data_IF_574993327965
#
_entry.id   IF_574993327965
#
_cell.length_a   1.000
_cell.length_b   1.000
_cell.length_c   1.000
_cell.angle_alpha   90.00
_cell.angle_beta   90.00
_cell.angle_gamma   90.00
#
_symmetry.space_group_name_H-M   'P 1'
#
loop_
_entity.id
_entity.type
_entity.pdbx_description
1 polymer ?
#
# COMPACT_ATOMS: atom_id res chain seq x y z
N UNK A 1 26.31 -21.98 -2.61
CA UNK A 1 25.13 -21.98 -1.05
C UNK A 1 24.43 -21.05 -2.37
N UNK A 2 23.28 -21.41 -1.66
CA UNK A 2 21.88 -20.20 -2.62
C UNK A 2 22.20 -19.42 -1.70
N UNK A 3 22.67 -17.95 -2.24
CA UNK A 3 22.23 -16.62 -1.09
C UNK A 3 21.30 -16.65 -0.49
N UNK A 4 21.35 -16.35 0.68
CA UNK A 4 20.27 -16.28 1.43
C UNK A 4 19.08 -15.14 1.32
N UNK A 5 17.99 -15.99 1.29
CA UNK A 5 16.63 -14.96 0.63
C UNK A 5 16.32 -14.19 2.12
N UNK A 6 16.44 -12.84 2.18
CA UNK A 6 15.93 -11.76 2.45
C UNK A 6 14.81 -11.42 2.55
N UNK A 7 13.96 -11.22 3.04
CA UNK A 7 12.74 -10.87 2.59
C UNK A 7 12.73 -9.00 2.56
N UNK A 8 12.30 -8.58 1.71
CA UNK A 8 11.82 -7.35 1.33
C UNK A 8 10.69 -6.62 1.89
N UNK A 9 11.04 -5.48 3.33
CA UNK A 9 10.08 -4.66 3.26
C UNK A 9 9.45 -3.47 2.65
N UNK A 10 8.77 -3.41 1.34
CA UNK A 10 8.27 -2.14 0.71
C UNK A 10 7.25 -1.36 1.15
N UNK A 11 7.34 -0.24 1.15
CA UNK A 11 6.86 0.99 1.87
C UNK A 11 5.74 1.09 0.39
N UNK A 12 3.96 0.80 0.55
CA UNK A 12 3.07 1.31 -0.76
C UNK A 12 2.73 3.13 -0.49
N UNK A 13 2.70 3.54 -1.10
CA UNK A 13 2.09 5.12 -1.29
C UNK A 13 1.40 5.13 -2.15
N UNK A 14 -0.22 4.55 -2.00
CA UNK A 14 -1.21 5.15 -3.19
C UNK A 14 -1.45 6.27 -3.49
N UNK A 15 -1.06 7.32 -4.18
CA UNK A 15 -1.12 8.36 -4.84
C UNK A 15 -2.64 9.37 -5.54
N UNK A 16 -2.96 9.94 -5.18
CA UNK A 16 -4.59 10.74 -5.61
C UNK A 16 -3.80 12.22 -5.67
N UNK A 17 -3.92 12.95 -6.86
CA UNK A 17 -3.58 14.21 -6.44
C UNK A 17 -2.11 14.38 -6.05
N UNK A 18 -1.89 15.81 -5.05
CA UNK A 18 -0.64 15.97 -3.94
C UNK A 18 -0.56 14.93 -2.56
N UNK A 19 -1.41 14.12 -2.86
CA UNK A 19 -1.51 13.52 -1.19
C UNK A 19 -1.35 11.55 -1.34
N UNK A 20 -0.92 10.87 -0.68
CA UNK A 20 -0.89 10.16 -0.23
C UNK A 20 -2.02 9.44 0.60
N UNK A 21 -2.83 8.22 -0.19
CA UNK A 21 -4.28 8.20 0.50
C UNK A 21 -4.01 6.64 0.76
N UNK A 22 -5.33 6.16 1.75
CA UNK A 22 -5.72 5.08 2.00
C UNK A 22 -7.18 4.42 1.82
N UNK A 23 -7.55 3.78 1.01
CA UNK A 23 -9.12 3.11 1.25
C UNK A 23 -9.20 1.83 1.49
N UNK A 24 -10.47 1.23 2.19
CA UNK A 24 -11.08 0.52 2.20
C UNK A 24 -11.38 -0.39 0.81
N UNK A 25 -10.80 -1.69 0.84
CA UNK A 25 -11.12 -2.21 -1.06
C UNK A 25 -11.33 -1.38 -2.20
N UNK A 26 -10.25 -0.59 -2.15
CA UNK A 26 -9.86 0.63 -3.58
C UNK A 26 -11.14 1.56 -3.31
N UNK A 27 -12.09 1.72 -1.93
CA UNK A 27 -13.01 2.75 -1.82
C UNK A 27 -12.90 3.71 -1.17
N UNK A 28 -13.25 4.44 -0.53
CA UNK A 28 -13.73 5.46 0.86
C UNK A 28 -12.49 5.76 1.34
N UNK A 29 -11.66 6.19 0.28
CA UNK A 29 -10.15 7.06 0.37
C UNK A 29 -10.29 8.25 1.62
N UNK A 30 -9.08 7.96 2.40
CA UNK A 30 -8.59 8.34 3.40
C UNK A 30 -7.16 8.99 3.25
N UNK A 31 -6.66 11.09 3.14
CA UNK A 31 -5.42 11.15 3.16
C UNK A 31 -4.71 10.66 4.34
N UNK A 32 -3.38 10.33 3.88
CA UNK A 32 -2.38 9.74 4.96
C UNK A 32 -1.46 10.84 4.88
N UNK A 33 -0.84 11.51 3.96
CA UNK A 33 -0.07 12.75 4.01
C UNK A 33 0.55 13.12 2.57
N UNK A 34 1.43 13.86 2.65
CA UNK A 34 2.43 14.48 1.49
C UNK A 34 2.95 13.01 1.18
N UNK A 35 3.70 12.56 -0.34
CA UNK A 35 4.52 11.68 -0.91
C UNK A 35 6.10 11.79 -0.48
N UNK A 36 6.77 13.09 -0.33
CA UNK A 36 7.42 13.39 0.11
C UNK A 36 7.94 12.77 1.53
N UNK A 37 6.71 13.36 2.62
CA UNK A 37 7.28 13.30 3.88
C UNK A 37 6.92 12.11 4.08
N UNK A 38 6.20 11.03 4.04
CA UNK A 38 5.82 9.84 4.39
C UNK A 38 7.16 8.66 3.91
N UNK A 39 7.78 9.02 2.37
CA UNK A 39 8.55 8.61 1.52
C UNK A 39 10.16 8.95 2.58
N UNK A 40 10.31 10.07 2.71
CA UNK A 40 11.49 10.12 3.85
C UNK A 40 11.33 9.97 4.77
N UNK A 41 10.33 9.51 5.42
CA UNK A 41 10.19 8.61 6.92
C UNK A 41 10.40 7.68 6.86
N UNK A 42 9.66 6.89 5.81
CA UNK A 42 10.05 5.15 5.69
C UNK A 42 11.44 4.92 5.25
N UNK A 43 11.94 5.55 4.04
CA UNK A 43 13.04 5.62 4.28
C UNK A 43 14.28 5.33 5.41
N UNK A 44 14.12 6.81 6.54
CA UNK A 44 14.58 6.52 7.39
C UNK A 44 14.36 5.63 8.64
N UNK A 45 13.42 4.80 8.75
CA UNK A 45 12.94 3.41 9.24
C UNK A 45 13.61 2.40 8.70
N UNK A 46 14.23 2.57 7.45
CA UNK A 46 14.98 1.51 6.60
C UNK A 46 13.94 0.80 6.27
N UNK A 47 13.08 1.21 5.38
CA UNK A 47 12.83 0.50 3.78
C UNK A 47 13.29 -0.12 3.06
N UNK A 48 13.09 -0.89 2.48
CA UNK A 48 13.60 -1.37 1.59
C UNK A 48 13.85 -0.97 0.54
N UNK A 49 12.64 -0.61 -0.26
CA UNK A 49 12.23 -0.10 -1.56
C UNK A 49 10.93 0.47 -0.67
N UNK A 50 10.35 1.48 -2.40
CA UNK A 50 9.39 2.18 -2.07
C UNK A 50 8.28 1.84 -3.27
N UNK A 51 7.40 2.39 -3.32
CA UNK A 51 6.33 1.93 -4.44
C UNK A 51 5.29 2.60 -4.50
N UNK A 52 4.98 3.73 -5.61
CA UNK A 52 4.31 4.69 -5.73
C UNK A 52 3.18 4.45 -6.81
N UNK A 53 1.77 4.48 -6.50
CA UNK A 53 0.92 3.77 -7.60
C UNK A 53 0.01 5.25 -7.32
N UNK A 54 -0.42 5.59 -9.20
CA UNK A 54 -1.36 6.49 -9.12
C UNK A 54 -2.47 5.99 -9.48
N UNK A 55 -3.55 5.99 -8.21
CA UNK A 55 -4.67 5.52 -8.26
C UNK A 55 -6.00 6.01 -9.03
N UNK A 56 -6.00 7.53 -9.95
CA UNK A 56 -6.68 8.07 -11.03
C UNK A 56 -6.12 8.36 -11.84
N UNK A 57 -5.13 7.61 -12.23
CA UNK A 57 -4.42 7.81 -13.81
C UNK A 57 -5.35 7.31 -14.68
N UNK A 58 -6.13 5.84 -14.46
CA UNK A 58 -7.17 5.56 -15.57
C UNK A 58 -8.60 6.87 -15.66
N UNK A 59 -8.94 7.48 -14.46
CA UNK A 59 -9.77 8.11 -15.28
C UNK A 59 -9.51 9.82 -15.48
N UNK A 60 -8.38 10.35 -15.31
CA UNK A 60 -7.90 11.23 -15.61
C UNK A 60 -7.02 11.25 -17.01
N UNK A 61 -6.72 10.04 -17.64
CA UNK A 61 -5.69 9.95 -18.10
C UNK A 61 -4.24 10.64 -18.34
N UNK A 62 -3.53 10.62 -16.97
CA UNK A 62 -2.53 11.46 -16.90
C UNK A 62 -1.99 10.70 -15.94
N UNK A 63 -0.58 10.52 -15.71
CA UNK A 63 0.42 10.07 -14.56
C UNK A 63 1.09 11.39 -14.04
N UNK A 64 0.44 11.70 -12.82
CA UNK A 64 0.80 12.58 -11.96
C UNK A 64 2.19 12.82 -11.02
N UNK A 65 3.15 11.18 -11.00
CA UNK A 65 3.84 10.49 -10.92
C UNK A 65 5.07 11.22 -11.01
N UNK A 66 5.28 11.08 -12.00
CA UNK A 66 6.74 11.95 -12.68
C UNK A 66 7.29 13.31 -11.66
N UNK A 67 6.44 14.48 -11.08
CA UNK A 67 6.89 15.20 -9.78
C UNK A 67 7.20 14.78 -9.03
N UNK A 68 6.40 13.97 -8.29
CA UNK A 68 6.40 12.81 -7.33
C UNK A 68 7.94 12.12 -7.23
N UNK A 69 7.98 11.16 -8.32
CA UNK A 69 9.29 10.33 -8.19
C UNK A 69 10.51 11.37 -8.71
N UNK A 70 10.52 12.45 -9.46
CA UNK A 70 11.43 13.33 -9.63
C UNK A 70 11.73 13.93 -8.25
N UNK A 71 11.10 14.38 -7.45
CA UNK A 71 11.31 14.67 -5.82
C UNK A 71 11.76 13.94 -4.87
N UNK A 72 11.06 12.64 -4.77
CA UNK A 72 11.67 11.60 -4.38
C UNK A 72 13.30 10.96 -4.65
N UNK A 73 13.98 11.22 -5.73
CA UNK A 73 14.77 10.80 -6.41
C UNK A 73 16.27 11.99 -6.29
N UNK A 74 16.01 12.94 -5.57
CA UNK A 74 17.02 13.58 -5.13
C UNK A 74 17.42 13.04 -3.28
N UNK A 75 16.37 12.45 -2.74
CA UNK A 75 16.86 12.26 -1.30
C UNK A 75 16.43 10.96 -1.00
N UNK A 76 15.86 10.06 -1.59
CA UNK A 76 15.95 8.63 -1.46
C UNK A 76 17.11 7.98 -2.21
N UNK A 77 17.69 7.17 -1.37
CA UNK A 77 18.57 5.82 -2.12
C UNK A 77 18.42 4.63 -1.99
N UNK A 78 16.87 4.26 -1.86
CA UNK A 78 16.36 3.14 -1.93
C UNK A 78 16.09 2.60 -2.95
N UNK A 79 15.54 1.60 -4.00
CA UNK A 79 14.94 1.65 -5.33
C UNK A 79 13.37 2.22 -4.55
N UNK A 80 12.89 2.31 -5.99
CA UNK A 80 11.42 2.69 -6.01
C UNK A 80 10.75 2.41 -7.34
N UNK A 81 9.51 1.96 -7.12
CA UNK A 81 8.84 1.28 -8.46
C UNK A 81 7.61 2.13 -8.50
N UNK A 82 7.21 3.05 -9.87
CA UNK A 82 6.66 4.00 -9.80
C UNK A 82 5.39 3.46 -10.77
N UNK A 83 4.07 3.69 -10.55
CA UNK A 83 3.02 2.85 -11.37
C UNK A 83 1.41 3.65 -11.23
N UNK A 84 0.87 3.23 -12.32
CA UNK A 84 -0.61 3.55 -12.14
C UNK A 84 -0.47 4.72 -14.06
N UNK A 85 -1.56 4.40 -14.91
CA UNK A 85 -1.52 4.62 -15.98
C UNK A 85 -0.82 4.99 -16.62
N UNK A 86 0.48 4.09 -16.47
CA UNK A 86 1.65 3.73 -17.62
C UNK A 86 0.82 2.97 -19.43
N UNK A 87 1.01 3.45 -20.35
CA UNK A 87 0.22 2.74 -21.53
C UNK A 87 1.05 2.90 -22.03
N UNK A 88 2.17 3.36 -22.41
CA UNK A 88 3.25 3.26 -23.97
C UNK A 88 4.61 3.11 -23.06
N UNK A 89 5.59 2.79 -24.01
CA UNK A 89 6.95 2.83 -23.99
C UNK A 89 7.48 4.22 -23.44
N UNK A 90 6.89 5.30 -24.20
CA UNK A 90 7.11 6.77 -23.23
C UNK A 90 7.29 7.28 -22.00
N UNK A 91 6.18 5.94 -21.64
CA UNK A 91 5.41 6.69 -20.38
C UNK A 91 6.45 5.70 -19.36
N UNK A 92 6.61 5.08 -19.84
CA UNK A 92 7.91 3.85 -19.10
C UNK A 92 9.50 4.72 -18.94
N UNK A 93 9.43 5.16 -20.16
CA UNK A 93 10.94 6.08 -20.21
C UNK A 93 10.96 7.51 -19.42
N UNK A 94 9.52 7.91 -19.29
CA UNK A 94 9.52 9.19 -18.47
C UNK A 94 9.70 8.80 -17.28
N UNK A 95 8.72 8.00 -16.62
CA UNK A 95 9.20 8.00 -15.34
C UNK A 95 10.70 7.21 -14.32
N UNK A 96 11.64 6.15 -15.80
CA UNK A 96 12.65 5.77 -15.35
C UNK A 96 13.62 7.24 -15.23
N UNK A 97 13.66 7.89 -16.21
CA UNK A 97 14.80 9.02 -16.65
C UNK A 97 14.32 9.80 -15.17
N UNK A 98 13.01 10.17 -14.96
CA UNK A 98 12.63 10.75 -13.48
C UNK A 98 12.82 10.07 -12.28
N UNK A 99 13.61 8.69 -12.17
CA UNK A 99 14.22 8.68 -11.48
C UNK A 99 14.09 7.18 -10.84
N UNK A 100 12.58 6.49 -11.46
CA UNK A 100 12.30 5.22 -10.56
C UNK A 100 12.79 4.60 -11.36
N UNK A 101 13.82 3.29 -10.65
CA UNK A 101 14.60 1.98 -11.40
C UNK A 101 13.51 1.25 -11.96
N UNK A 102 11.98 1.28 -11.44
CA UNK A 102 10.95 0.12 -11.83
C UNK A 102 9.67 0.76 -11.96
N UNK A 103 9.19 0.03 -13.23
CA UNK A 103 7.64 0.75 -13.78
C UNK A 103 6.95 -0.36 -13.68
N UNK A 104 5.71 -0.25 -12.60
CA UNK A 104 4.90 -1.22 -12.65
C UNK A 104 3.60 -0.90 -13.85
N UNK A 105 3.22 -1.70 -14.55
CA UNK A 105 1.92 -1.89 -15.55
C UNK A 105 0.94 -3.09 -15.13
N UNK A 106 -0.29 -2.47 -15.28
CA UNK A 106 -1.66 -3.43 -15.10
C UNK A 106 -2.25 -3.40 -16.20
N UNK A 107 -3.07 -2.66 -16.46
CA UNK A 107 -4.45 -2.37 -17.40
C UNK A 107 -3.82 -2.60 -19.00
N UNK A 108 -2.50 -1.47 -19.48
CA UNK A 108 -2.10 -1.58 -20.36
C UNK A 108 -1.08 -2.83 -20.82
N UNK A 109 -0.82 -3.95 -20.27
CA UNK A 109 0.06 -4.87 -20.28
C UNK A 109 -1.46 -6.24 -20.56
N UNK A 110 -2.47 -5.96 -19.66
CA UNK A 110 -3.52 -6.84 -19.90
C UNK A 110 -4.23 -6.78 -20.90
N UNK A 111 -4.18 -5.81 -21.49
CA UNK A 111 -4.88 -5.50 -22.66
C UNK A 111 -3.82 -5.85 -24.09
N UNK A 112 -2.77 -5.18 -23.68
CA UNK A 112 -1.74 -5.35 -25.14
C UNK A 112 -0.52 -6.16 -24.47
N UNK A 113 -0.42 -7.53 -24.45
CA UNK A 113 0.68 -7.96 -23.55
C UNK A 113 2.35 -8.31 -24.35
N UNK A 114 2.48 -7.22 -25.70
CA UNK A 114 3.38 -6.90 -26.22
C UNK A 114 4.27 -5.96 -25.47
N UNK A 115 3.20 -5.23 -24.73
CA UNK A 115 4.08 -3.83 -24.55
C UNK A 115 5.11 -4.38 -23.40
N UNK A 116 4.78 -5.63 -22.77
CA UNK A 116 6.21 -5.91 -21.67
C UNK A 116 6.92 -6.50 -22.29
N UNK A 117 7.14 -7.31 -23.41
CA UNK A 117 8.00 -7.78 -24.44
C UNK A 117 8.81 -6.60 -24.69
N UNK A 118 8.02 -5.29 -25.56
CA UNK A 118 8.87 -4.15 -26.22
C UNK A 118 9.81 -3.76 -24.74
N UNK A 119 9.02 -3.25 -23.73
CA UNK A 119 9.27 -2.25 -22.73
C UNK A 119 10.82 -3.71 -22.03
N UNK A 120 10.88 -4.45 -22.18
CA UNK A 120 12.08 -5.38 -21.30
C UNK A 120 12.89 -5.78 -22.20
N UNK A 121 12.74 -5.40 -23.67
CA UNK A 121 14.00 -5.38 -24.69
C UNK A 121 14.46 -4.00 -24.55
N UNK A 122 13.85 -3.09 -23.81
CA UNK A 122 14.17 -1.52 -24.05
C UNK A 122 15.01 -1.53 -23.00
N UNK A 123 14.22 -1.72 -21.80
CA UNK A 123 14.92 -0.83 -20.52
C UNK A 123 15.37 -1.75 -19.68
N UNK A 124 15.31 -3.34 -19.99
CA UNK A 124 15.60 -4.58 -19.40
C UNK A 124 14.91 -4.78 -18.32
N UNK A 125 14.33 -6.33 -17.82
CA UNK A 125 13.49 -7.09 -17.63
C UNK A 125 13.42 -6.58 -15.88
N UNK A 126 14.79 -6.41 -15.50
CA UNK A 126 14.68 -5.78 -14.29
C UNK A 126 14.09 -4.84 -13.58
N UNK A 127 13.58 -3.79 -14.66
CA UNK A 127 12.92 -2.01 -14.68
C UNK A 127 11.57 -2.71 -14.88
N UNK A 128 11.03 -3.50 -15.27
CA UNK A 128 9.37 -3.94 -15.63
C UNK A 128 9.10 -5.11 -14.49
N UNK A 129 8.05 -4.01 -13.79
CA UNK A 129 6.95 -4.88 -12.49
C UNK A 129 5.84 -4.98 -13.40
N UNK A 130 4.90 -6.16 -13.59
CA UNK A 130 4.29 -6.38 -14.03
C UNK A 130 2.98 -6.60 -12.57
N UNK A 131 2.38 -5.58 -12.45
CA UNK A 131 1.34 -5.43 -11.33
C UNK A 131 -0.27 -6.55 -11.57
N UNK A 132 -0.59 -7.48 -10.97
CA UNK A 132 -1.56 -8.41 -10.98
C UNK A 132 -2.34 -8.40 -9.63
N UNK A 133 -3.61 -7.60 -9.91
CA UNK A 133 -4.93 -7.39 -9.12
C UNK A 133 -5.71 -9.07 -9.01
N UNK A 134 -5.47 -9.64 -8.50
CA UNK A 134 -6.29 -10.83 -8.34
C UNK A 134 -7.63 -11.43 -7.69
N UNK A 135 -8.43 -11.36 -7.82
CA UNK A 135 -9.33 -12.02 -7.34
C UNK A 135 -10.09 -12.98 -7.27
N UNK A 136 -10.85 -13.75 -6.40
CA UNK A 136 -11.03 -15.05 -6.24
C UNK A 136 -12.59 -15.15 -6.56
N UNK A 137 -12.52 -16.47 -7.64
CA UNK A 137 -13.94 -16.87 -8.48
C UNK A 137 -14.50 -17.82 -7.23
N UNK A 138 -16.00 -18.21 -7.57
CA UNK A 138 -16.60 -18.94 -6.81
C UNK A 138 -16.30 -20.27 -7.32
N UNK A 139 -15.63 -20.85 -7.94
CA UNK A 139 -14.97 -22.01 -8.68
C UNK A 139 -13.75 -21.84 -7.93
N UNK A 140 -13.05 -21.17 -6.81
CA UNK A 140 -11.70 -21.51 -6.23
C UNK A 140 -10.30 -20.81 -7.58
N UNK A 141 -10.98 -20.81 -8.39
CA UNK A 141 -9.43 -19.90 -9.32
C UNK A 141 -9.86 -18.61 -9.30
N UNK A 142 -8.71 -17.46 -9.45
CA UNK A 142 -8.44 -16.49 -9.11
C UNK A 142 -8.34 -15.91 -10.53
N UNK A 143 -9.04 -14.36 -11.05
CA UNK A 143 -8.93 -13.85 -12.00
C UNK A 143 -8.40 -12.95 -11.82
N UNK A 144 -7.57 -11.78 -12.98
CA UNK A 144 -6.86 -10.72 -13.06
C UNK A 144 -7.86 -9.18 -13.02
N UNK A 145 -7.68 -8.81 -12.55
CA UNK A 145 -8.34 -7.01 -12.62
C UNK A 145 -7.62 -5.84 -13.11
N UNK A 146 -8.29 -5.04 -13.43
CA UNK A 146 -7.75 -3.61 -13.63
C UNK A 146 -8.60 -2.86 -12.87
N UNK A 147 -7.84 -1.23 -12.85
CA UNK A 147 -8.74 -0.31 -12.44
C UNK A 147 -8.85 0.01 -10.88
N UNK A 148 -7.93 -0.95 -10.52
CA UNK A 148 -8.13 -1.16 -8.92
C UNK A 148 -8.75 -1.98 -8.18
N UNK A 149 -9.40 -3.46 -9.12
CA UNK A 149 -9.94 -4.42 -8.33
C UNK A 149 -11.25 -3.94 -9.02
N UNK A 150 -11.81 -2.98 -9.90
CA UNK A 150 -12.87 -2.79 -10.29
C UNK A 150 -13.70 -3.62 -11.75
N UNK A 151 -12.22 -3.54 -12.37
CA UNK A 151 -12.68 -3.80 -13.79
C UNK A 151 -12.27 -5.42 -13.92
N UNK A 152 -12.90 -6.55 -14.64
CA UNK A 152 -12.54 -7.92 -14.17
C UNK A 152 -11.79 -7.98 -16.15
N UNK A 153 -11.03 -8.80 -16.17
CA UNK A 153 -10.55 -8.95 -17.75
C UNK A 153 -10.53 -10.53 -18.11
N UNK A 154 -10.94 -11.28 -17.70
CA UNK A 154 -11.59 -13.04 -18.02
C UNK A 154 -10.32 -13.35 -18.12
N UNK A 155 -9.11 -13.17 -17.39
CA UNK A 155 -7.82 -13.98 -17.46
C UNK A 155 -7.67 -14.50 -15.83
N UNK A 156 -7.44 -16.13 -16.66
CA UNK A 156 -6.97 -15.84 -15.18
C UNK A 156 -5.55 -15.90 -14.65
N UNK A 157 -5.75 -15.60 -13.19
CA UNK A 157 -4.25 -14.89 -12.73
C UNK A 157 -2.95 -15.79 -12.74
N UNK A 158 -2.95 -16.70 -12.68
CA UNK A 158 -1.92 -17.42 -12.64
C UNK A 158 -1.19 -17.89 -13.64
N UNK A 159 -2.07 -18.51 -14.94
CA UNK A 159 -1.85 -18.18 -16.48
C UNK A 159 -1.41 -17.01 -16.74
N UNK A 160 -1.86 -15.58 -16.70
CA UNK A 160 -1.21 -14.48 -16.63
C UNK A 160 0.03 -14.22 -16.16
N UNK A 161 0.38 -14.15 -15.12
CA UNK A 161 1.58 -14.56 -14.20
C UNK A 161 2.60 -15.26 -15.28
N UNK A 162 2.32 -16.84 -15.58
CA UNK A 162 3.44 -17.31 -16.01
C UNK A 162 3.54 -16.43 -17.62
N UNK A 163 2.24 -16.31 -18.05
CA UNK A 163 2.48 -15.38 -19.32
C UNK A 163 3.25 -14.16 -19.26
N UNK A 164 3.57 -13.26 -18.23
CA UNK A 164 3.92 -12.15 -17.94
C UNK A 164 5.03 -12.32 -17.78
N UNK A 165 5.67 -13.12 -17.41
CA UNK A 165 7.20 -14.29 -17.46
C UNK A 165 7.77 -14.28 -18.55
N UNK A 166 6.85 -14.98 -19.31
CA UNK A 166 7.63 -15.49 -20.30
C UNK A 166 7.82 -14.21 -21.24
N UNK A 167 7.34 -12.97 -21.12
CA UNK A 167 7.22 -11.66 -21.87
C UNK A 167 8.45 -10.35 -21.49
N UNK A 168 8.67 -11.18 -20.10
CA UNK A 168 10.21 -10.49 -20.14
C UNK A 168 9.97 -9.34 -18.75
N UNK A 169 8.88 -9.84 -18.20
CA UNK A 169 8.79 -9.15 -17.08
C UNK A 169 10.03 -9.66 -15.79
N UNK A 170 10.23 -8.64 -15.16
CA UNK A 170 11.60 -8.73 -14.11
C UNK A 170 10.84 -9.31 -12.51
N UNK A 171 9.34 -8.68 -12.28
CA UNK A 171 9.32 -9.23 -10.82
C UNK A 171 7.20 -8.89 -11.09
N UNK A 172 6.65 -9.65 -10.17
CA UNK A 172 5.51 -9.48 -10.03
C UNK A 172 4.69 -8.62 -8.59
N UNK A 173 3.85 -7.46 -8.93
CA UNK A 173 3.44 -6.80 -7.84
C UNK A 173 2.30 -7.83 -7.81
N UNK A 174 1.67 -8.72 -6.98
CA UNK A 174 0.99 -9.08 -6.63
C UNK A 174 -0.35 -8.94 -5.41
N UNK A 175 -1.48 -8.54 -6.07
CA UNK A 175 -2.45 -7.54 -4.98
C UNK A 175 -3.95 -8.67 -4.95
N UNK A 176 -4.04 -9.23 -3.61
CA UNK A 176 -5.23 -9.45 -3.27
C UNK A 176 -6.63 -8.52 -3.52
N UNK A 177 -7.40 -8.39 -4.21
CA UNK A 177 -8.39 -7.66 -3.94
C UNK A 177 -9.24 -8.11 -2.91
N UNK A 178 -9.82 -9.65 -2.58
CA UNK A 178 -10.35 -10.07 -1.90
C UNK A 178 -9.53 -9.63 -0.21
N UNK A 179 -8.20 -9.51 0.36
CA UNK A 179 -7.95 -8.65 1.28
C UNK A 179 -7.34 -7.33 1.45
N UNK A 180 -7.38 -6.80 0.21
CA UNK A 180 -6.98 -5.23 0.26
C UNK A 180 -7.53 -4.17 1.42
N UNK A 181 -7.26 -3.46 2.05
CA UNK A 181 -8.07 -2.78 2.97
C UNK A 181 -8.78 -3.51 3.98
N UNK A 182 -8.82 -4.43 4.17
CA UNK A 182 -9.82 -5.32 5.32
C UNK A 182 -8.78 -5.59 6.42
N UNK A 183 -7.49 -5.50 6.10
CA UNK A 183 -6.63 -5.80 7.51
C UNK A 183 -6.89 -7.02 8.29
N UNK A 184 -7.23 -7.99 7.62
CA UNK A 184 -7.24 -9.95 7.92
C UNK A 184 -6.00 -10.47 7.50
N UNK A 185 -4.74 -10.12 7.19
CA UNK A 185 -3.57 -10.90 6.86
C UNK A 185 -3.62 -11.01 4.94
N UNK A 186 -2.79 -11.08 4.56
CA UNK A 186 -2.04 -11.80 3.30
C UNK A 186 -2.92 -13.12 2.96
N UNK A 187 -3.07 -13.03 1.45
CA UNK A 187 -3.44 -14.35 0.87
C UNK A 187 -2.44 -15.04 0.67
N UNK A 188 -2.44 -15.97 1.35
CA UNK A 188 -1.21 -17.10 1.76
C UNK A 188 -1.43 -17.88 0.74
N UNK A 189 -2.79 -18.36 -0.03
CA UNK A 189 -2.90 -19.05 -0.83
C UNK A 189 -2.67 -18.51 -2.05
N UNK A 190 -3.06 -17.86 -2.58
CA UNK A 190 -2.89 -17.02 -3.81
C UNK A 190 -1.61 -16.62 -4.23
N UNK A 191 -0.39 -16.19 -3.06
CA UNK A 191 0.89 -15.81 -2.75
C UNK A 191 1.38 -17.42 -3.52
N UNK A 192 1.21 -18.71 -2.83
CA UNK A 192 1.73 -19.35 -2.88
C UNK A 192 1.94 -20.34 -4.35
N UNK A 193 0.53 -19.89 -4.96
CA UNK A 193 0.28 -20.68 -5.79
C UNK A 193 1.01 -19.50 -7.32
N UNK A 194 1.10 -18.52 -6.80
CA UNK A 194 2.00 -17.04 -8.09
C UNK A 194 3.47 -17.87 -7.83
N UNK A 195 3.99 -17.70 -6.42
CA UNK A 195 5.24 -17.81 -6.81
C UNK A 195 5.42 -19.62 -6.63
N UNK A 196 4.77 -20.44 -6.87
CA UNK A 196 5.22 -21.94 -7.18
C UNK A 196 5.59 -22.10 -9.19
N UNK A 197 4.39 -20.90 -9.77
CA UNK A 197 4.46 -20.56 -11.34
C UNK A 197 5.54 -19.42 -11.85
N UNK A 198 5.76 -18.72 -11.25
CA UNK A 198 7.18 -17.85 -11.85
C UNK A 198 8.35 -18.23 -10.67
N UNK A 199 9.44 -17.92 -11.48
CA UNK A 199 10.47 -18.01 -11.13
C UNK A 199 11.11 -16.20 -10.83
N UNK A 200 10.36 -15.51 -11.11
CA UNK A 200 10.81 -13.66 -11.32
C UNK A 200 10.38 -13.59 -10.04
N UNK A 201 11.04 -12.51 -9.04
CA UNK A 201 10.03 -12.42 -7.55
C UNK A 201 9.27 -11.84 -7.05
N UNK A 202 8.61 -12.35 -6.61
CA UNK A 202 6.93 -11.93 -6.14
C UNK A 202 6.91 -11.06 -4.72
N UNK A 203 5.98 -9.73 -5.07
CA UNK A 203 6.13 -8.97 -4.37
C UNK A 203 4.46 -9.01 -4.02
N UNK A 204 4.10 -9.58 -2.33
CA UNK A 204 2.96 -9.91 -1.73
C UNK A 204 2.63 -8.37 -1.44
N UNK A 205 1.15 -8.20 -1.20
CA UNK A 205 0.20 -6.87 -1.19
C UNK A 205 -1.37 -6.78 -0.86
N UNK A 206 -1.83 -6.26 -0.36
CA UNK A 206 -3.34 -6.78 0.22
C UNK A 206 -3.60 -7.29 1.71
N UNK A 207 -3.73 -6.63 2.48
CA UNK A 207 -3.99 -6.94 4.11
C UNK A 207 -3.76 -7.30 5.18
N UNK A 208 -2.08 -6.92 4.72
CA UNK A 208 -1.63 -6.88 5.88
C UNK A 208 -1.48 -6.09 7.21
N UNK A 209 -1.67 -6.73 8.28
CA UNK A 209 -2.45 -5.69 9.52
C UNK A 209 -1.22 -5.94 10.68
N UNK A 210 -0.37 -7.08 10.85
CA UNK A 210 1.08 -7.21 11.70
C UNK A 210 1.92 -7.65 10.94
N UNK A 211 3.25 -7.87 11.74
CA UNK A 211 4.48 -8.16 11.27
C UNK A 211 4.22 -9.62 11.18
N UNK A 212 3.36 -10.55 11.96
CA UNK A 212 3.28 -11.71 11.53
C UNK A 212 2.73 -12.28 10.44
N UNK A 213 1.80 -11.58 9.60
CA UNK A 213 1.32 -11.37 8.60
C UNK A 213 2.24 -11.57 7.24
N UNK A 214 3.69 -11.10 7.62
CA UNK A 214 4.99 -10.68 6.53
C UNK A 214 5.54 -11.83 7.44
N UNK A 215 5.74 -12.07 8.73
CA UNK A 215 6.35 -13.68 8.65
C UNK A 215 5.62 -14.92 8.08
N UNK A 216 4.81 -14.79 8.24
CA UNK A 216 3.59 -15.73 7.33
C UNK A 216 3.74 -15.70 5.78
N UNK A 217 3.84 -14.85 5.33
CA UNK A 217 3.83 -14.81 3.86
C UNK A 217 5.64 -15.28 3.32
N UNK A 218 6.82 -15.16 4.58
CA UNK A 218 8.05 -15.59 4.14
C UNK A 218 7.70 -17.48 4.50
N UNK A 219 7.29 -17.81 5.62
CA UNK A 219 7.65 -18.89 6.06
C UNK A 219 6.48 -19.81 5.30
N UNK A 220 5.48 -19.52 4.85
CA UNK A 220 4.49 -20.25 4.21
C UNK A 220 3.89 -20.41 2.69
N UNK A 221 4.86 -19.38 1.87
CA UNK A 221 4.66 -19.31 0.67
C UNK A 221 6.47 -19.37 0.14
N UNK A 222 5.93 -18.84 -1.43
CA UNK A 222 7.62 -18.44 -1.91
C UNK A 222 7.88 -16.80 -2.17
N UNK A 223 7.36 -15.91 -0.76
CA UNK A 223 6.92 -14.25 -1.79
C UNK A 223 8.75 -14.12 -1.27
N UNK A 224 8.89 -13.00 -2.11
CA UNK A 224 10.57 -12.17 -2.10
C UNK A 224 10.26 -10.85 -1.29
N UNK A 225 9.05 -10.43 -1.25
CA UNK A 225 9.10 -9.04 -0.43
C UNK A 225 7.24 -8.77 -0.13
N UNK A 226 7.36 -7.98 1.21
CA UNK A 226 5.50 -7.60 1.17
C UNK A 226 5.80 -6.53 0.90
N UNK A 227 4.84 -5.76 -0.13
CA UNK A 227 4.34 -4.18 0.20
C UNK A 227 3.02 -3.95 1.06
N UNK A 228 3.30 -3.07 2.16
CA UNK A 228 2.65 -2.50 3.21
C UNK A 228 2.13 -1.17 2.87
N UNK A 229 1.04 -0.82 3.52
CA UNK A 229 0.16 0.41 3.65
C UNK A 229 -0.31 1.00 4.47
N UNK A 230 -1.74 -0.17 4.95
CA UNK A 230 -2.30 0.26 6.30
C UNK A 230 -1.24 0.24 7.69
N UNK A 231 -0.63 -0.44 8.13
CA UNK A 231 0.31 -1.03 8.53
C UNK A 231 1.28 0.24 8.91
N UNK A 232 1.99 0.93 8.30
CA UNK A 232 2.72 2.27 8.05
C UNK A 232 1.82 3.47 8.32
N UNK A 233 1.00 3.57 7.66
CA UNK A 233 0.03 4.50 7.23
C UNK A 233 -0.43 4.71 8.91
N UNK A 234 -1.03 3.74 9.01
CA UNK A 234 -2.28 4.24 10.29
C UNK A 234 -0.72 4.11 11.47
N UNK A 235 0.33 4.03 11.49
CA UNK A 235 1.55 3.94 12.79
C UNK A 235 1.40 2.73 13.94
N UNK A 236 1.02 1.77 13.22
CA UNK A 236 0.58 0.22 13.78
C UNK A 236 2.07 -0.27 14.28
N UNK A 237 2.44 0.04 13.27
CA UNK A 237 4.07 -0.24 13.33
C UNK A 237 5.23 0.38 12.20
N UNK A 238 6.40 0.53 12.57
CA UNK A 238 7.07 1.69 12.07
C UNK A 238 8.11 0.34 11.00
N UNK A 239 8.95 0.71 10.05
CA UNK A 239 9.62 -0.60 9.53
C UNK A 239 10.77 -1.23 10.45
N UNK A 240 11.42 -0.49 11.29
CA UNK A 240 12.06 -1.11 12.33
C UNK A 240 11.66 -1.37 13.07
N UNK A 241 10.22 -1.78 13.54
CA UNK A 241 9.23 -2.11 15.24
C UNK A 241 9.51 -3.55 13.78
N UNK A 242 8.92 -3.90 12.29
CA UNK A 242 8.73 -4.69 11.39
C UNK A 242 10.04 -5.41 11.39
N UNK A 243 11.08 -5.27 10.88
CA UNK A 243 11.84 -5.73 10.63
C UNK A 243 12.99 -6.76 12.44
N UNK A 244 12.66 -5.21 13.72
CA UNK A 244 12.94 -6.32 14.83
C UNK A 244 12.28 -8.31 14.67
N UNK A 245 10.66 -7.46 14.53
CA UNK A 245 9.98 -8.73 15.23
C UNK A 245 10.12 -9.51 14.41
N UNK A 246 10.76 -9.66 13.01
CA UNK A 246 11.33 -10.73 12.20
C UNK A 246 12.61 -11.08 12.06
N UNK A 247 13.11 -10.30 12.80
CA UNK A 247 14.74 -10.90 13.05
C UNK A 247 14.65 -12.00 14.53
N UNK A 248 13.86 -11.49 15.12
CA UNK A 248 13.70 -12.44 16.13
C UNK A 248 12.67 -13.28 15.83
N UNK A 249 12.17 -13.86 15.02
CA UNK A 249 11.65 -14.68 14.21
C UNK A 249 12.59 -15.42 13.48
N UNK A 250 13.97 -15.30 13.35
CA UNK A 250 14.91 -15.81 12.77
C UNK A 250 14.42 -15.50 11.17
N UNK A 251 14.13 -15.07 10.64
CA UNK A 251 13.42 -14.41 8.79
C UNK A 251 14.47 -13.57 8.60
N UNK A 252 15.29 -14.00 8.03
CA UNK A 252 16.44 -13.01 7.15
C UNK A 252 15.85 -11.80 6.82
N UNK A 253 16.10 -10.64 7.00
CA UNK A 253 15.64 -9.28 6.43
C UNK A 253 17.06 -8.00 6.55
N UNK A 254 17.43 -7.50 5.54
CA UNK A 254 18.31 -6.37 5.66
C UNK A 254 17.97 -5.72 7.00
N UNK A 255 19.07 -5.61 7.47
CA UNK A 255 19.52 -4.60 8.79
C UNK A 255 19.47 -3.50 8.31
N UNK A 256 19.50 -1.78 8.76
CA UNK A 256 20.26 -1.16 8.66
C UNK A 256 21.36 -0.81 9.44
N UNK A 257 22.82 -0.66 8.77
CA UNK A 257 23.72 -0.49 9.19
C UNK A 257 24.06 1.18 10.11
N UNK A 258 23.88 0.21 11.73
CA UNK A 258 24.55 1.62 12.89
C UNK A 258 23.88 2.90 12.40
N UNK A 259 22.54 3.19 12.21
CA UNK A 259 22.23 4.54 12.15
C UNK A 259 22.29 4.90 13.28
N UNK A 260 23.21 6.02 13.75
CA UNK A 260 23.22 6.86 15.12
C UNK A 260 22.47 6.95 15.53
N UNK A 261 21.59 6.67 16.62
CA UNK A 261 20.07 7.02 16.97
C UNK A 261 19.59 8.18 16.73
N UNK A 262 18.84 8.25 15.23
CA UNK A 262 17.89 9.82 15.32
C UNK A 262 16.93 8.75 16.47
N UNK A 263 16.53 9.90 17.43
CA UNK A 263 16.20 10.02 18.43
C UNK A 263 14.60 9.95 17.92
N UNK A 264 13.95 8.70 17.29
CA UNK A 264 12.90 8.42 17.21
C UNK A 264 12.63 8.37 18.61
N UNK A 265 11.72 9.17 18.99
CA UNK A 265 10.76 9.59 20.49
C UNK A 265 10.28 7.81 20.67
N UNK A 266 10.81 7.24 22.01
CA UNK A 266 10.26 5.84 22.25
C UNK A 266 8.69 5.72 21.88
N UNK A 267 8.15 5.41 20.63
CA UNK A 267 6.97 5.30 20.77
C UNK A 267 6.47 3.94 21.67
N UNK A 268 6.56 3.98 22.84
CA UNK A 268 6.59 3.15 23.65
C UNK A 268 4.64 2.66 22.70
N UNK A 269 4.20 1.85 23.13
CA UNK A 269 3.18 1.65 22.59
C UNK A 269 2.07 2.72 23.01
N UNK A 270 1.67 3.72 22.23
CA UNK A 270 1.19 4.84 21.92
C UNK A 270 -0.15 4.42 21.87
N UNK A 271 -1.14 3.71 22.62
CA UNK A 271 -2.35 3.30 22.28
C UNK A 271 -3.24 3.27 20.95
N UNK A 272 -3.31 2.46 20.78
CA UNK A 272 -4.20 2.57 19.17
C UNK A 272 -5.34 2.98 19.57
N UNK A 273 -5.78 4.38 19.97
CA UNK A 273 -6.41 5.20 20.15
C UNK A 273 -6.55 6.79 19.81
N UNK A 274 -6.06 6.72 18.62
CA UNK A 274 -6.06 7.89 18.00
C UNK A 274 -6.86 7.94 16.39
N UNK A 275 -8.25 7.77 15.78
CA UNK A 275 -8.71 7.58 15.03
C UNK A 275 -8.21 8.21 13.78
N UNK A 276 -7.53 9.22 14.25
CA UNK A 276 -7.23 10.05 12.81
C UNK A 276 -5.47 10.54 12.53
N UNK A 277 -4.94 9.66 11.42
CA UNK A 277 -3.05 10.70 11.77
C UNK A 277 -3.20 12.07 11.83
N UNK A 278 -1.91 12.41 12.03
CA UNK A 278 -1.81 13.53 12.32
C UNK A 278 -1.85 14.50 11.38
N UNK A 279 -2.03 14.11 10.07
CA UNK A 279 -2.46 14.84 9.22
C UNK A 279 -3.70 15.66 8.80
N UNK A 280 -4.52 14.68 9.15
CA UNK A 280 -6.06 14.61 9.14
C UNK A 280 -6.61 15.94 10.58
N UNK A 281 -5.84 15.47 11.50
CA UNK A 281 -6.27 16.10 12.84
C UNK A 281 -5.64 17.84 12.09
N UNK A 282 -4.52 17.95 11.72
CA UNK A 282 -3.88 19.50 11.49
C UNK A 282 -4.73 19.84 10.31
N UNK A 283 -5.37 18.94 9.53
CA UNK A 283 -6.26 19.71 8.45
C UNK A 283 -7.80 19.94 8.68
N UNK A 284 -8.10 19.44 9.50
CA UNK A 284 -9.35 19.57 10.77
C UNK A 284 -9.04 21.09 11.32
N UNK A 285 -7.97 21.32 11.55
CA UNK A 285 -7.48 22.18 12.98
C UNK A 285 -7.48 23.49 12.18
N UNK A 286 -7.17 23.08 11.12
CA UNK A 286 -6.51 24.59 10.37
C UNK A 286 -8.24 24.50 9.16
N UNK A 287 -8.82 24.09 9.10
CA UNK A 287 -10.27 24.67 8.62
C UNK A 287 -11.42 24.85 9.76
N UNK A 288 -11.10 24.34 11.29
CA UNK A 288 -12.18 24.59 11.81
C UNK A 288 -11.34 26.30 13.11
N UNK A 289 -10.14 25.99 13.10
CA UNK A 289 -9.70 26.88 14.24
C UNK A 289 -9.66 26.36 15.24
N UNK A 290 -10.30 24.87 15.79
CA UNK A 290 -10.28 24.23 16.69
C UNK A 290 -8.90 23.77 17.04
N UNK A 291 -8.11 23.49 18.45
CA UNK A 291 -7.25 23.01 18.47
C UNK A 291 -7.00 21.24 18.05
N UNK A 292 -6.18 20.60 17.13
CA UNK A 292 -6.07 19.46 16.67
C UNK A 292 -6.29 18.24 17.94
N UNK A 293 -6.34 18.67 18.74
CA UNK A 293 -6.26 17.29 20.06
C UNK A 293 -8.14 17.63 20.36
N UNK A 294 -8.62 18.54 20.51
CA UNK A 294 -10.18 18.14 20.13
C UNK A 294 -10.78 17.10 19.36
N UNK A 295 -10.14 16.74 17.92
CA UNK A 295 -10.79 16.11 17.08
C UNK A 295 -10.16 14.62 17.81
N UNK A 296 -9.38 14.56 18.94
CA UNK A 296 -9.49 12.92 19.02
C UNK A 296 -10.25 12.37 20.20
N UNK A 297 -10.71 11.81 20.20
CA UNK A 297 -12.78 10.99 21.09
C UNK A 297 -11.87 10.42 21.56
N UNK A 298 -10.51 9.84 21.98
CA UNK A 298 -9.89 9.92 23.36
C UNK A 298 -9.37 10.83 24.43
N UNK A 299 -9.53 11.89 24.03
CA UNK A 299 -9.01 12.91 24.98
C UNK A 299 -10.23 14.17 25.28
N UNK A 300 -10.90 13.67 24.83
CA UNK A 300 -12.29 15.06 24.76
C UNK A 300 -13.27 14.56 26.02
N UNK A 301 -12.56 13.04 26.55
CA UNK A 301 -13.83 12.85 27.70
C UNK A 301 -12.94 13.29 29.03
N UNK A 302 -13.44 14.59 29.93
CA UNK A 302 -12.35 14.49 31.17
C UNK A 302 -12.89 13.73 31.91
N UNK A 303 -13.53 12.50 32.05
CA UNK A 303 -13.31 10.93 32.39
C UNK A 303 -13.47 10.26 31.82
N UNK A 304 -12.08 9.64 31.36
CA UNK A 304 -11.54 8.46 30.84
C UNK A 304 -12.62 7.57 30.95
N UNK A 305 -13.07 6.71 29.78
CA UNK A 305 -13.98 5.62 29.68
C UNK A 305 -13.19 4.71 30.69
N UNK A 306 -14.12 3.63 31.51
CA UNK A 306 -13.46 2.77 32.01
C UNK A 306 -13.11 1.38 31.38
N UNK A 307 -11.60 0.25 31.59
CA UNK A 307 -10.78 -0.23 31.00
C UNK A 307 -11.60 -1.09 30.07
N UNK A 308 -12.59 -1.63 30.24
CA UNK A 308 -13.45 -2.17 29.61
C UNK A 308 -14.46 -1.88 28.38
N UNK A 309 -14.46 -0.23 28.29
CA UNK A 309 -14.46 0.20 27.34
C UNK A 309 -13.52 0.43 26.29
N UNK A 310 -12.48 0.81 26.20
CA UNK A 310 -11.59 1.20 25.24
C UNK A 310 -11.20 0.02 24.66
N UNK A 311 -11.94 -1.57 24.21
CA UNK A 311 -12.37 -2.61 23.68
C UNK A 311 -13.04 -2.59 22.65
N UNK A 312 -13.84 -1.55 23.29
CA UNK A 312 -14.95 -1.20 22.18
C UNK A 312 -15.43 0.11 21.84
N UNK A 313 -13.69 0.75 21.72
CA UNK A 313 -14.08 1.98 20.73
C UNK A 313 -13.98 1.58 19.55
N UNK A 314 -15.03 1.77 18.70
CA UNK A 314 -15.57 1.80 17.80
C UNK A 314 -14.57 2.86 16.76
N UNK A 315 -13.95 2.46 15.83
CA UNK A 315 -12.90 3.28 15.04
C UNK A 315 -13.96 4.36 14.37
N UNK A 316 -14.37 5.21 15.22
CA UNK A 316 -14.78 6.41 13.88
C UNK A 316 -13.56 7.16 13.03
N UNK A 317 -14.36 7.10 12.03
CA UNK A 317 -13.24 7.26 10.89
C UNK A 317 -13.43 8.59 10.33
N UNK A 318 -13.25 9.84 9.87
CA UNK A 318 -13.77 11.14 8.85
C UNK A 318 -13.29 10.68 8.22
N UNK A 319 -13.99 10.56 6.34
CA UNK A 319 -13.69 9.95 5.37
C UNK A 319 -13.42 12.14 4.93
N UNK A 320 -12.89 12.62 3.79
CA UNK A 320 -13.19 13.36 3.14
C UNK A 320 -13.67 13.60 1.89
N UNK A 321 -15.11 14.40 1.97
CA UNK A 321 -15.97 14.20 0.51
C UNK A 321 -15.95 14.18 -0.19
N UNK A 322 -14.84 15.82 -0.67
CA UNK A 322 -14.18 16.05 -1.50
C UNK A 322 -13.38 14.73 -2.60
N UNK A 323 -13.12 13.81 -1.61
CA UNK A 323 -11.83 12.84 -2.24
C UNK A 323 -13.22 11.82 -2.24
N UNK A 324 -14.81 11.48 -1.89
CA UNK A 324 -15.45 10.04 -2.25
C UNK A 324 -16.88 10.37 -2.26
N UNK A 325 -17.75 10.06 -2.89
CA UNK A 325 -19.23 10.28 -2.42
C UNK A 325 -19.33 9.19 -1.07
N UNK A 326 -20.35 9.80 -0.53
CA UNK A 326 -21.20 8.93 0.66
C UNK A 326 -21.72 7.67 0.05
N UNK A 327 -22.42 7.41 -1.38
CA UNK A 327 -22.58 6.01 -1.43
C UNK A 327 -21.40 5.32 -1.35
N UNK A 328 -20.26 5.36 -2.27
CA UNK A 328 -19.02 4.63 -2.51
C UNK A 328 -18.36 4.22 -0.70
N UNK A 329 -18.71 5.40 0.14
CA UNK A 329 -18.12 5.12 1.42
C UNK A 329 -18.94 4.02 2.20
N UNK A 330 -20.69 4.15 1.79
CA UNK A 330 -21.25 3.31 2.49
C UNK A 330 -21.22 1.83 2.18
N UNK A 331 -21.01 1.61 1.03
CA UNK A 331 -20.65 0.47 0.45
C UNK A 331 -19.26 -0.25 1.15
N UNK A 332 -18.01 0.50 0.97
CA UNK A 332 -16.62 0.10 0.91
C UNK A 332 -16.92 -0.83 2.80
N UNK A 333 -17.78 0.23 3.52
CA UNK A 333 -18.00 -0.29 5.29
C UNK A 333 -18.62 -1.22 5.41
N UNK A 334 -19.73 -1.54 4.89
CA UNK A 334 -20.84 -2.72 4.41
C UNK A 334 -19.48 -4.39 4.07
N UNK A 335 -19.14 -4.05 3.08
CA UNK A 335 -18.38 -5.08 2.46
C UNK A 335 -17.06 -5.54 3.58
N UNK A 336 -16.64 -4.81 4.53
CA UNK A 336 -16.01 -5.38 5.70
C UNK A 336 -16.62 -5.71 7.19
N UNK A 337 -18.34 -5.66 7.32
CA UNK A 337 -19.14 -5.83 7.76
C UNK A 337 -18.92 -4.57 9.33
N UNK A 338 -18.85 -3.19 8.83
CA UNK A 338 -18.90 -2.35 9.52
C UNK A 338 -19.65 -1.09 8.84
N UNK A 339 -20.29 -0.68 10.30
CA UNK A 339 -21.79 0.30 9.71
C UNK A 339 -20.65 1.96 9.94
N UNK A 340 -21.25 2.68 8.85
CA UNK A 340 -20.76 4.33 8.80
C UNK A 340 -22.01 5.28 9.16
N UNK A 341 -21.65 6.38 9.75
CA UNK A 341 -22.63 7.80 9.69
C UNK A 341 -22.10 8.65 8.99
N UNK A 342 -22.86 9.47 8.02
CA UNK A 342 -22.88 10.92 7.22
C UNK A 342 -22.97 11.90 8.50
N UNK A 343 -21.61 12.37 8.73
CA UNK A 343 -21.59 13.59 9.58
C UNK A 343 -21.16 14.80 8.67
N UNK A 344 -22.03 15.70 8.55
CA UNK A 344 -22.40 17.29 7.71
C UNK A 344 -21.47 17.89 8.38
N UNK A 345 -21.08 18.09 9.71
CA UNK A 345 -20.79 19.37 10.77
C UNK A 345 -19.46 18.62 11.29
N UNK A 346 -18.44 19.77 11.67
CA UNK A 346 -17.22 19.42 12.62
C UNK A 346 -17.60 18.96 13.67
N UNK A 347 -19.26 19.61 14.08
CA UNK A 347 -19.54 19.94 15.22
C UNK A 347 -20.29 18.30 15.95
N UNK A 348 -20.89 17.96 14.67
CA UNK A 348 -21.63 16.63 14.71
C UNK A 348 -20.69 15.19 14.71
N UNK A 349 -19.16 15.40 14.44
CA UNK A 349 -18.05 14.48 14.92
C UNK A 349 -17.94 14.54 16.55
N UNK A 350 -18.31 15.50 17.33
CA UNK A 350 -17.58 15.67 18.89
C UNK A 350 -19.52 15.17 19.50
N UNK A 351 -20.33 14.88 18.96
CA UNK A 351 -21.59 14.00 19.66
C UNK A 351 -21.22 12.66 19.62
#
# INVERSE_FOLDING_TARGET
>A
MKPEKHIRIIARLDVKGPNVIKGVQFECLRVMGKPSDLAQEYYAQGADELIYLDTVASLYQRNNLLNIVKEASKNIFIPFTAGGGVRTIEDIRALLTAGAEKVAINTAATKNPDLIRKAARTFGSQCIVVSIEAKKKENGSWEAYTDNGRQSTGLDAIKWAKKAESLGAGEILLTSVDMEGTERGLDLELIREITKTVSIPVIASGGANSPDNIADAFKKTGADAVAVASILHYQKYDIDGIKKILTKEKIPVRQIANSKKIKTASIQSKTITANYNNYTLQHLSGQTGLPADQFNPVKSSQAGPPKEELNRTIPIGIIDYKINNALSVQRAFQKIGQTACIISTPQEVMK
#
